data_IF_399622739076
#
_entry.id   IF_399622739076
#
_cell.length_a   1.000
_cell.length_b   1.000
_cell.length_c   1.000
_cell.angle_alpha   90.00
_cell.angle_beta   90.00
_cell.angle_gamma   90.00
#
_symmetry.space_group_name_H-M   'P 1'
#
loop_
_entity.id
_entity.type
_entity.pdbx_description
1 polymer ?
#
# COMPACT_ATOMS: atom_id res chain seq x y z
N UNK A 1 -25.16 45.22 11.24
CA UNK A 1 -23.74 45.72 12.23
C UNK A 1 -22.61 44.81 11.96
N UNK A 2 -21.81 45.88 10.83
CA UNK A 2 -20.39 44.94 10.75
C UNK A 2 -20.21 44.48 11.96
N UNK A 3 -19.48 43.38 12.16
CA UNK A 3 -18.49 42.73 13.06
C UNK A 3 -16.76 44.11 13.40
N UNK A 4 -16.95 44.25 14.80
CA UNK A 4 -15.71 44.85 15.05
C UNK A 4 -14.59 44.60 15.09
N UNK A 5 -14.31 43.04 14.09
CA UNK A 5 -13.25 42.55 13.96
C UNK A 5 -12.70 43.03 12.87
N UNK A 6 -13.57 43.60 11.93
CA UNK A 6 -13.31 44.38 10.33
C UNK A 6 -11.52 45.67 10.26
N UNK A 7 -11.78 45.76 11.49
CA UNK A 7 -11.02 47.34 11.66
C UNK A 7 -9.08 46.74 12.37
N UNK A 8 -8.90 45.80 12.11
CA UNK A 8 -8.07 45.07 12.86
C UNK A 8 -6.90 44.62 11.95
N UNK A 9 -5.66 44.98 12.22
CA UNK A 9 -4.61 43.99 10.96
C UNK A 9 -4.96 43.06 11.01
N UNK A 10 -4.76 41.94 10.17
CA UNK A 10 -4.95 40.50 9.64
C UNK A 10 -4.00 39.72 10.14
N UNK A 11 -3.17 40.26 11.34
CA UNK A 11 -2.69 39.50 12.18
C UNK A 11 -3.35 39.43 13.66
N UNK A 12 -3.71 40.51 13.84
CA UNK A 12 -4.55 40.21 15.20
C UNK A 12 -5.72 40.27 15.20
N UNK A 13 -6.53 39.64 13.91
CA UNK A 13 -7.68 39.54 13.98
C UNK A 13 -8.15 37.98 14.35
N UNK A 14 -7.18 36.95 13.59
CA UNK A 14 -7.04 35.56 14.54
C UNK A 14 -6.92 35.40 15.98
N UNK A 15 -6.05 36.40 16.52
CA UNK A 15 -5.67 36.17 18.01
C UNK A 15 -7.13 37.01 18.87
N UNK A 16 -8.05 37.92 18.43
CA UNK A 16 -8.81 38.26 18.93
C UNK A 16 -10.59 37.43 18.87
N UNK A 17 -10.07 36.57 17.94
CA UNK A 17 -11.08 35.80 16.92
C UNK A 17 -10.97 34.43 17.90
N UNK A 18 -10.14 34.24 18.54
CA UNK A 18 -9.71 32.59 19.27
C UNK A 18 -9.84 33.59 20.52
N UNK A 19 -9.81 34.34 20.81
CA UNK A 19 -9.09 34.81 22.78
C UNK A 19 -10.22 34.49 23.20
N UNK A 20 -11.71 35.16 23.24
CA UNK A 20 -13.12 34.73 23.55
C UNK A 20 -12.63 33.05 24.25
N UNK A 21 -12.83 31.90 23.00
CA UNK A 21 -12.66 31.10 22.97
C UNK A 21 -12.15 30.03 23.71
N UNK A 22 -10.75 30.91 24.05
CA UNK A 22 -9.32 30.59 24.68
C UNK A 22 -10.10 30.86 26.52
N UNK A 23 -10.33 31.98 26.48
CA UNK A 23 -10.75 32.54 27.70
C UNK A 23 -11.90 31.63 28.39
N UNK A 24 -12.98 31.23 27.36
CA UNK A 24 -14.09 30.33 27.74
C UNK A 24 -13.54 28.98 28.20
N UNK A 25 -12.86 29.00 27.65
CA UNK A 25 -11.79 27.32 27.99
C UNK A 25 -11.54 27.11 29.27
N UNK A 26 -10.61 28.14 29.76
CA UNK A 26 -10.29 28.09 31.02
C UNK A 26 -10.80 28.50 31.90
N UNK A 27 -11.77 29.67 31.77
CA UNK A 27 -13.04 29.92 32.74
C UNK A 27 -13.72 28.38 33.10
N UNK A 28 -13.87 27.20 32.40
CA UNK A 28 -14.87 26.59 32.20
C UNK A 28 -13.55 25.64 32.73
N UNK A 29 -12.71 25.31 32.44
CA UNK A 29 -11.76 24.80 33.41
C UNK A 29 -11.38 24.83 34.61
N UNK A 30 -11.26 26.42 34.82
CA UNK A 30 -11.36 26.83 36.79
C UNK A 30 -12.67 26.88 37.04
N UNK A 31 -13.70 26.80 36.66
CA UNK A 31 -15.06 26.45 36.80
C UNK A 31 -14.89 25.16 37.06
N UNK A 32 -14.73 23.83 36.87
CA UNK A 32 -14.86 22.65 37.30
C UNK A 32 -14.09 22.06 38.29
N UNK A 33 -12.62 22.95 38.45
CA UNK A 33 -11.89 22.79 39.15
C UNK A 33 -12.46 23.12 41.05
N UNK A 34 -12.89 24.28 40.54
CA UNK A 34 -13.63 25.18 42.04
C UNK A 34 -14.78 24.33 42.61
N UNK A 35 -15.19 23.39 41.49
CA UNK A 35 -17.07 22.60 41.80
C UNK A 35 -16.00 21.28 42.17
N UNK A 36 -14.51 21.31 42.54
CA UNK A 36 -14.14 19.92 43.06
C UNK A 36 -14.69 17.98 41.97
N UNK A 37 -15.18 18.88 40.33
CA UNK A 37 -16.16 17.70 39.72
C UNK A 37 -14.85 17.26 38.86
N UNK A 38 -13.98 17.23 39.23
CA UNK A 38 -12.71 16.44 38.76
C UNK A 38 -12.73 14.70 38.85
N UNK A 39 -13.77 14.54 37.38
CA UNK A 39 -13.72 13.16 38.00
C UNK A 39 -12.72 12.01 37.00
N UNK A 40 -12.20 12.73 37.34
CA UNK A 40 -10.93 12.12 36.66
C UNK A 40 -9.77 12.64 36.85
N UNK A 41 -8.58 12.01 37.41
CA UNK A 41 -6.85 13.13 37.89
C UNK A 41 -6.22 12.63 37.25
N UNK A 42 -5.88 13.38 35.93
CA UNK A 42 -5.01 12.91 34.57
C UNK A 42 -3.60 12.92 35.81
N UNK A 43 -3.19 11.93 36.03
CA UNK A 43 -1.75 11.91 36.78
C UNK A 43 -0.90 11.67 35.86
N UNK A 44 0.80 11.97 36.60
CA UNK A 44 1.48 11.25 35.08
C UNK A 44 1.53 10.15 34.81
N UNK A 45 1.14 9.16 35.37
CA UNK A 45 0.89 8.37 34.91
C UNK A 45 0.13 7.62 34.22
N UNK A 46 -0.99 8.32 33.78
CA UNK A 46 -2.31 8.32 32.69
C UNK A 46 -1.54 9.03 31.57
N UNK A 47 -0.75 10.25 31.81
CA UNK A 47 0.09 10.86 30.67
C UNK A 47 1.00 9.85 29.96
N UNK A 48 1.96 9.27 30.80
CA UNK A 48 2.86 8.53 30.22
C UNK A 48 2.59 7.34 29.42
N UNK A 49 1.47 6.51 29.87
CA UNK A 49 0.52 5.64 29.25
C UNK A 49 -0.33 5.99 28.18
N UNK A 50 -0.59 7.29 28.20
CA UNK A 50 -1.55 7.47 26.85
C UNK A 50 0.03 7.47 25.88
N UNK A 51 1.06 8.10 25.99
CA UNK A 51 2.23 8.64 25.59
C UNK A 51 2.72 6.97 24.18
N UNK A 52 2.70 6.46 25.46
CA UNK A 52 3.34 4.55 25.17
C UNK A 52 2.13 4.35 24.31
N UNK A 53 0.72 4.27 24.77
CA UNK A 53 -0.07 3.42 24.19
C UNK A 53 -0.28 4.52 22.33
N UNK A 54 0.18 5.48 22.45
CA UNK A 54 -0.07 6.58 21.11
C UNK A 54 1.31 6.07 20.19
N UNK A 55 2.24 6.11 21.07
CA UNK A 55 3.85 5.71 20.01
C UNK A 55 3.99 4.21 19.53
N UNK A 56 3.17 3.35 20.19
CA UNK A 56 2.77 1.81 19.74
C UNK A 56 1.98 1.69 18.77
N UNK A 57 0.64 2.53 18.71
CA UNK A 57 0.20 2.35 17.65
C UNK A 57 0.68 2.83 16.35
N UNK A 58 1.30 4.23 16.41
CA UNK A 58 1.93 4.45 15.22
C UNK A 58 2.95 3.88 14.55
N UNK A 59 3.87 3.34 15.45
CA UNK A 59 4.56 2.16 14.80
C UNK A 59 4.01 0.84 13.93
N UNK A 60 2.75 0.28 14.80
CA UNK A 60 2.52 -0.66 14.26
C UNK A 60 1.70 -0.79 13.00
N UNK A 61 1.07 1.24 13.07
CA UNK A 61 0.14 1.76 11.64
C UNK A 61 1.68 1.87 10.28
N UNK A 62 2.35 2.58 10.88
CA UNK A 62 3.45 2.05 10.60
C UNK A 62 3.96 1.26 9.38
N UNK A 63 4.13 0.10 10.15
CA UNK A 63 4.25 -1.50 9.53
C UNK A 63 3.19 -1.46 8.73
N UNK A 64 2.18 -1.28 9.09
CA UNK A 64 1.10 -2.15 8.33
C UNK A 64 1.05 -1.45 6.80
N UNK A 65 1.08 -0.46 7.14
CA UNK A 65 0.87 0.69 5.82
C UNK A 65 2.10 0.16 4.54
N UNK A 66 3.40 -0.22 5.40
CA UNK A 66 4.50 0.02 4.72
C UNK A 66 4.05 -1.45 4.10
N UNK A 67 3.30 -2.45 4.64
CA UNK A 67 3.02 -3.89 3.95
C UNK A 67 1.79 -3.92 2.95
N UNK A 68 0.98 -3.08 2.76
CA UNK A 68 -0.18 -2.65 2.46
C UNK A 68 0.57 -1.98 1.01
N UNK A 69 1.61 -0.67 1.43
CA UNK A 69 2.00 -0.60 -0.25
C UNK A 69 2.61 -1.61 -0.90
N UNK A 70 3.34 -2.32 -0.23
CA UNK A 70 4.15 -3.50 -1.29
C UNK A 70 3.24 -4.62 -1.33
N UNK A 71 1.72 -4.41 -1.09
CA UNK A 71 0.77 -5.19 -1.33
C UNK A 71 0.50 -4.87 -3.24
N UNK A 72 0.75 -3.54 -2.90
CA UNK A 72 -0.37 -3.09 -4.03
C UNK A 72 0.69 -2.92 -5.24
N UNK A 73 1.85 -3.13 -5.28
CA UNK A 73 2.72 -3.14 -6.20
C UNK A 73 3.44 -4.40 -6.74
N UNK A 74 2.87 -5.44 -5.77
CA UNK A 74 3.31 -6.73 -6.26
C UNK A 74 2.28 -7.53 -7.51
N UNK A 75 1.30 -7.23 -7.36
CA UNK A 75 0.37 -7.58 -8.74
C UNK A 75 0.63 -6.80 -10.12
N UNK A 76 1.44 -5.64 -10.06
CA UNK A 76 1.92 -5.25 -11.08
C UNK A 76 3.32 -5.69 -11.39
N UNK A 77 4.17 -5.95 -10.55
CA UNK A 77 5.60 -6.22 -10.58
C UNK A 77 5.32 -7.80 -11.41
N UNK A 78 3.88 -8.78 -10.88
CA UNK A 78 3.48 -9.92 -11.69
C UNK A 78 3.23 -9.79 -12.88
N UNK A 79 2.36 -8.70 -12.90
CA UNK A 79 2.00 -8.80 -14.24
C UNK A 79 2.62 -8.25 -15.60
N UNK A 80 3.58 -7.08 -15.05
CA UNK A 80 4.84 -7.36 -16.03
C UNK A 80 6.10 -8.06 -16.21
N UNK A 81 5.76 -8.78 -15.10
CA UNK A 81 6.76 -10.11 -15.91
C UNK A 81 5.83 -11.31 -16.34
N UNK A 82 4.62 -11.64 -16.43
CA UNK A 82 4.06 -12.45 -17.35
C UNK A 82 3.91 -11.77 -18.58
N UNK A 83 3.57 -10.54 -19.11
CA UNK A 83 3.67 -9.60 -20.17
C UNK A 83 4.89 -9.62 -20.66
N UNK A 84 6.15 -9.23 -20.28
CA UNK A 84 7.67 -9.84 -20.39
C UNK A 84 8.31 -11.07 -20.95
N UNK A 85 7.51 -12.04 -20.49
CA UNK A 85 7.39 -13.28 -20.84
C UNK A 85 6.37 -13.44 -21.98
N UNK A 86 5.28 -12.82 -22.20
CA UNK A 86 4.68 -13.61 -23.11
C UNK A 86 4.92 -12.27 -24.78
N UNK A 87 5.89 -11.20 -24.28
CA UNK A 87 6.76 -10.64 -25.67
C UNK A 87 7.93 -11.36 -26.04
N UNK A 88 8.68 -11.94 -25.09
CA UNK A 88 9.77 -12.66 -25.66
C UNK A 88 8.74 -13.88 -26.32
N UNK A 89 8.01 -14.59 -25.82
CA UNK A 89 7.75 -15.76 -26.48
C UNK A 89 7.04 -14.99 -27.96
N UNK A 90 6.58 -14.03 -28.22
CA UNK A 90 6.23 -13.49 -29.62
C UNK A 90 7.42 -13.17 -30.43
N UNK A 91 8.22 -12.55 -29.76
CA UNK A 91 9.60 -12.01 -30.68
C UNK A 91 10.59 -13.63 -30.78
N UNK A 92 10.12 -14.52 -30.52
CA UNK A 92 10.73 -15.58 -30.92
C UNK A 92 9.76 -16.35 -32.20
N UNK A 93 8.32 -16.59 -32.04
CA UNK A 93 7.23 -16.52 -33.09
C UNK A 93 8.41 -15.64 -34.21
N UNK A 94 8.02 -14.59 -34.40
CA UNK A 94 8.92 -13.64 -35.35
C UNK A 94 9.90 -13.91 -35.63
N UNK A 95 11.16 -14.35 -35.08
CA UNK A 95 12.63 -14.64 -35.59
C UNK A 95 12.70 -16.42 -36.04
N UNK A 96 11.80 -16.90 -35.49
CA UNK A 96 11.99 -18.23 -35.98
C UNK A 96 10.60 -18.70 -36.21
N UNK A 97 10.32 -19.12 -37.63
CA UNK A 97 8.45 -19.50 -38.15
C UNK A 97 8.88 -20.86 -37.74
N UNK A 98 9.59 -21.68 -37.30
CA UNK A 98 9.70 -23.25 -36.77
C UNK A 98 9.14 -23.22 -35.68
N UNK A 99 9.14 -21.92 -34.88
CA UNK A 99 8.55 -21.99 -33.29
C UNK A 99 7.36 -22.31 -33.19
N UNK A 100 6.87 -22.86 -31.77
CA UNK A 100 5.41 -23.21 -31.66
C UNK A 100 5.15 -21.92 -30.27
N UNK A 101 4.48 -20.94 -30.32
CA UNK A 101 4.48 -20.21 -29.22
C UNK A 101 3.18 -20.63 -28.30
N UNK A 102 2.38 -21.82 -28.66
CA UNK A 102 0.90 -21.65 -28.34
C UNK A 102 1.14 -22.22 -26.88
N UNK A 103 1.92 -23.65 -26.37
CA UNK A 103 1.73 -24.14 -25.19
C UNK A 103 2.32 -22.92 -24.20
N UNK A 104 3.61 -22.42 -24.73
CA UNK A 104 4.05 -21.16 -23.64
C UNK A 104 2.85 -20.20 -23.06
N UNK A 105 2.20 -19.55 -24.06
CA UNK A 105 0.71 -19.14 -24.06
C UNK A 105 -0.24 -19.23 -23.11
N UNK A 106 -0.58 -20.62 -23.73
CA UNK A 106 -1.38 -21.52 -22.73
C UNK A 106 -1.08 -21.54 -21.12
N UNK A 107 0.11 -21.85 -21.17
CA UNK A 107 0.72 -21.93 -19.52
C UNK A 107 0.42 -20.78 -18.78
N UNK A 108 1.08 -19.60 -19.55
CA UNK A 108 1.07 -18.35 -18.89
C UNK A 108 -0.29 -17.97 -18.64
N UNK A 109 -1.31 -18.33 -19.27
CA UNK A 109 -2.50 -18.14 -19.09
C UNK A 109 -3.22 -18.51 -17.65
N UNK A 110 -2.60 -19.97 -17.54
CA UNK A 110 -3.22 -20.98 -16.78
C UNK A 110 -2.31 -20.46 -15.65
N UNK A 111 -1.29 -19.92 -15.28
CA UNK A 111 -0.34 -19.75 -14.04
C UNK A 111 -1.01 -18.04 -13.48
N UNK A 112 -1.43 -17.12 -14.65
CA UNK A 112 -2.26 -15.69 -14.31
C UNK A 112 -3.60 -16.29 -13.64
N UNK A 113 -4.44 -17.50 -14.27
CA UNK A 113 -5.81 -17.75 -13.54
C UNK A 113 -5.45 -18.19 -12.21
N UNK A 114 -4.82 -19.35 -12.37
CA UNK A 114 -4.17 -19.67 -10.65
C UNK A 114 -4.04 -18.56 -9.54
N UNK A 115 -3.33 -17.55 -9.97
CA UNK A 115 -2.65 -16.72 -8.98
C UNK A 115 -3.76 -15.67 -8.82
N UNK A 116 -5.01 -15.16 -10.16
CA UNK A 116 -6.15 -14.67 -9.41
C UNK A 116 -7.21 -15.43 -8.62
N UNK A 117 -7.25 -16.70 -9.04
CA UNK A 117 -8.18 -17.95 -8.13
C UNK A 117 -7.47 -18.16 -6.50
N UNK A 118 -6.12 -17.56 -6.39
CA UNK A 118 -5.86 -17.77 -5.40
C UNK A 118 -5.78 -16.74 -4.55
N UNK A 119 -5.37 -15.41 -5.26
CA UNK A 119 -5.53 -13.99 -4.44
C UNK A 119 -6.61 -13.39 -4.04
N UNK A 120 -7.91 -13.91 -5.05
CA UNK A 120 -9.72 -13.25 -4.87
C UNK A 120 -9.86 -14.28 -4.21
N UNK A 121 -9.69 -15.67 -4.66
CA UNK A 121 -10.78 -16.39 -4.08
C UNK A 121 -10.32 -17.43 -3.31
N UNK A 122 -9.15 -16.91 -2.39
CA UNK A 122 -8.34 -18.15 -1.51
C UNK A 122 -8.26 -19.27 -1.84
N UNK A 123 -7.92 -19.77 -3.37
CA UNK A 123 -7.90 -21.39 -3.45
C UNK A 123 -6.41 -22.03 -3.15
N UNK A 124 -6.16 -22.91 -3.27
CA UNK A 124 -5.08 -23.34 -2.78
C UNK A 124 -3.91 -23.33 -3.84
N UNK A 125 -2.62 -22.81 -3.34
CA UNK A 125 -1.59 -22.57 -3.58
C UNK A 125 -1.01 -23.82 -4.90
N UNK A 126 -0.82 -24.64 -4.71
CA UNK A 126 -0.63 -26.19 -4.97
C UNK A 126 -0.58 -26.02 -6.58
N UNK A 127 -1.79 -25.52 -7.29
CA UNK A 127 -1.12 -25.59 -9.06
C UNK A 127 -0.71 -24.46 -9.61
N UNK A 128 -0.01 -23.34 -8.59
CA UNK A 128 0.87 -22.47 -8.96
C UNK A 128 1.66 -22.92 -9.13
N UNK A 129 2.45 -24.00 -8.09
CA UNK A 129 3.68 -24.24 -8.11
C UNK A 129 3.92 -25.45 -9.08
N UNK A 130 2.89 -25.94 -9.71
CA UNK A 130 2.81 -27.05 -10.71
C UNK A 130 2.76 -26.11 -12.02
N UNK A 131 2.02 -24.86 -12.12
CA UNK A 131 2.27 -24.16 -13.60
C UNK A 131 3.49 -23.95 -13.30
N UNK A 132 4.30 -23.45 -12.56
CA UNK A 132 5.31 -22.48 -12.39
C UNK A 132 6.83 -23.66 -13.07
N UNK A 133 6.52 -25.16 -12.37
CA UNK A 133 7.41 -26.10 -12.81
C UNK A 133 7.20 -26.60 -14.44
N UNK A 134 5.86 -26.46 -14.68
CA UNK A 134 5.62 -26.27 -16.50
C UNK A 134 6.42 -25.59 -17.02
N UNK A 135 6.28 -23.87 -16.62
CA UNK A 135 7.04 -22.99 -17.52
C UNK A 135 8.34 -23.67 -17.43
N UNK A 136 9.26 -23.75 -17.00
CA UNK A 136 10.61 -24.59 -17.15
C UNK A 136 10.44 -25.61 -18.64
N UNK A 137 9.87 -26.63 -19.20
CA UNK A 137 9.80 -27.16 -19.74
C UNK A 137 9.30 -26.21 -21.30
N UNK A 138 8.61 -25.09 -21.19
CA UNK A 138 8.49 -24.35 -21.82
C UNK A 138 9.72 -23.54 -22.57
N UNK A 139 10.27 -22.89 -21.19
CA UNK A 139 11.35 -22.19 -21.31
C UNK A 139 12.58 -22.97 -22.30
N UNK A 140 12.71 -24.24 -21.53
CA UNK A 140 13.92 -25.08 -22.90
C UNK A 140 13.31 -25.32 -24.39
N UNK A 141 12.20 -25.25 -24.67
CA UNK A 141 11.84 -25.21 -25.81
C UNK A 141 12.35 -23.88 -26.58
N UNK A 142 11.73 -22.76 -26.11
CA UNK A 142 11.99 -21.43 -26.32
C UNK A 142 13.93 -21.29 -26.42
N UNK A 143 14.49 -21.82 -25.50
CA UNK A 143 15.99 -21.58 -25.52
C UNK A 143 16.58 -22.98 -26.56
N UNK A 144 15.95 -23.57 -27.20
CA UNK A 144 16.30 -24.23 -28.41
C UNK A 144 16.27 -23.34 -29.86
N UNK A 145 15.63 -22.42 -29.45
CA UNK A 145 15.69 -21.23 -30.81
C UNK A 145 16.18 -19.82 -30.67
N UNK A 146 16.33 -20.05 -29.22
CA UNK A 146 17.64 -18.53 -28.78
C UNK A 146 18.74 -18.67 -29.00
N UNK A 147 19.47 -17.77 -30.13
CA UNK A 147 20.52 -17.02 -30.06
C UNK A 147 20.67 -16.51 -29.17
N UNK A 148 22.33 -16.38 -28.87
CA UNK A 148 22.97 -15.28 -27.82
C UNK A 148 22.47 -14.36 -26.91
N UNK A 149 22.02 -14.33 -25.16
CA UNK A 149 20.35 -14.00 -24.99
C UNK A 149 20.50 -12.24 -25.26
N UNK A 150 18.89 -11.93 -25.31
CA UNK A 150 18.39 -10.67 -25.82
C UNK A 150 18.05 -10.46 -24.74
N UNK A 151 18.17 -10.86 -23.09
CA UNK A 151 18.74 -10.38 -22.06
C UNK A 151 19.53 -8.78 -21.66
N UNK A 152 19.50 -7.93 -22.51
CA UNK A 152 20.47 -6.89 -22.33
C UNK A 152 19.70 -5.25 -22.10
N UNK A 153 18.02 -5.19 -21.85
CA UNK A 153 17.73 -4.26 -22.10
C UNK A 153 17.19 -4.01 -20.45
N UNK A 154 18.05 -4.02 -19.53
CA UNK A 154 17.96 -2.69 -17.91
C UNK A 154 18.69 -2.01 -18.47
#
# INVERSE_FOLDING_TARGET
>A
MASPLHALPPKWRLLFKLLPWALLFMGAKVGIHQLQWEAWTFDSLTGTLFAAASFILAFMLSGTLRDYHASIYMPIELANAIETIADANQLATEAHPDYDPVPLSTELTNLTQHLLDWLEHQKAIAPIDTSLAQLNIHFANVLVFGDIPVISRI
#
